data_IF_425621677202
#
_entry.id   IF_425621677202
#
_cell.length_a   1.000
_cell.length_b   1.000
_cell.length_c   1.000
_cell.angle_alpha   90.00
_cell.angle_beta   90.00
_cell.angle_gamma   90.00
#
_symmetry.space_group_name_H-M   'P 1'
#
loop_
_entity.id
_entity.type
_entity.pdbx_description
1 polymer ?
#
# COMPACT_ATOMS: atom_id res chain seq x y z
N UNK A 1 13.39 14.62 3.14
CA UNK A 1 14.05 12.97 3.35
C UNK A 1 13.21 12.49 2.68
N UNK A 2 14.41 11.21 1.85
CA UNK A 2 14.00 11.03 0.87
C UNK A 2 13.69 9.17 1.41
N UNK A 3 12.43 8.88 1.82
CA UNK A 3 11.95 7.80 2.21
C UNK A 3 12.05 6.99 0.93
N UNK A 4 12.50 5.50 0.98
CA UNK A 4 12.52 4.80 0.07
C UNK A 4 10.48 4.34 -0.16
N UNK A 5 11.03 3.67 -1.57
CA UNK A 5 8.95 3.59 -2.19
C UNK A 5 8.76 2.40 -2.45
N UNK A 6 7.89 1.50 -1.73
CA UNK A 6 7.76 -0.13 -2.52
C UNK A 6 6.56 0.02 -3.09
N UNK A 7 6.80 0.33 -4.36
CA UNK A 7 5.28 0.33 -5.51
C UNK A 7 4.65 -0.90 -5.81
N UNK A 8 5.59 -1.85 -5.40
CA UNK A 8 4.33 -2.73 -5.94
C UNK A 8 3.66 -3.29 -5.06
N UNK A 9 3.82 -2.95 -4.17
CA UNK A 9 2.38 -3.46 -2.73
C UNK A 9 1.68 -2.92 -2.96
N UNK A 10 1.50 -1.01 -3.42
CA UNK A 10 0.08 -0.58 -3.91
C UNK A 10 -1.11 -1.24 -4.80
N UNK A 11 -1.01 -1.93 -6.09
CA UNK A 11 -1.59 -2.60 -6.66
C UNK A 11 -2.32 -3.90 -5.59
N UNK A 12 -1.47 -4.61 -4.95
CA UNK A 12 -1.40 -5.78 -4.38
C UNK A 12 -2.33 -5.30 -3.22
N UNK A 13 -1.83 -4.17 -2.52
CA UNK A 13 -3.08 -4.23 -1.14
C UNK A 13 -4.14 -3.59 -1.65
N UNK A 14 -4.57 -3.17 -2.49
CA UNK A 14 -5.62 -2.31 -3.31
C UNK A 14 -6.66 -4.21 -3.70
N UNK A 15 -5.50 -5.06 -4.88
CA UNK A 15 -6.26 -5.96 -4.77
C UNK A 15 -6.98 -6.74 -3.94
N UNK A 16 -6.12 -7.06 -3.04
CA UNK A 16 -6.51 -7.83 -2.13
C UNK A 16 -7.72 -7.20 -1.41
N UNK A 17 -7.28 -6.39 -0.79
CA UNK A 17 -8.84 -5.19 -0.41
C UNK A 17 -10.22 -5.52 -1.44
N UNK A 18 -10.21 -5.85 -2.49
CA UNK A 18 -11.15 -6.18 -3.36
C UNK A 18 -11.92 -4.81 -4.04
N UNK A 19 -10.57 -3.24 -3.87
CA UNK A 19 -10.93 -1.94 -4.32
C UNK A 19 -10.75 -2.05 -5.90
N UNK A 20 -11.62 -1.13 -6.40
CA UNK A 20 -11.03 -0.44 -7.70
C UNK A 20 -10.25 0.56 -7.27
N UNK A 21 -9.21 1.21 -8.95
CA UNK A 21 -8.64 2.38 -8.40
C UNK A 21 -9.53 3.87 -7.54
N UNK A 22 -10.63 3.53 -8.24
CA UNK A 22 -11.81 4.96 -7.49
C UNK A 22 -11.89 4.52 -6.37
N UNK A 23 -12.25 3.46 -5.59
CA UNK A 23 -12.63 3.25 -4.44
C UNK A 23 -11.65 3.69 -3.33
N UNK A 24 -10.56 3.14 -3.78
CA UNK A 24 -9.13 2.93 -2.93
C UNK A 24 -8.81 4.69 -3.24
N UNK A 25 -8.55 5.35 -3.98
CA UNK A 25 -8.95 7.10 -4.04
C UNK A 25 -9.89 7.76 -3.16
N UNK A 26 -10.92 7.31 -3.31
CA UNK A 26 -12.04 7.86 -2.16
C UNK A 26 -11.46 7.51 -0.96
N UNK A 27 -11.60 6.28 -0.67
CA UNK A 27 -11.42 6.11 1.03
C UNK A 27 -9.59 6.76 1.35
N UNK A 28 -9.00 7.03 0.40
CA UNK A 28 -7.51 7.60 0.68
C UNK A 28 -7.73 9.49 0.84
N UNK A 29 -8.42 9.91 0.12
CA UNK A 29 -8.95 11.27 0.25
C UNK A 29 -8.36 11.85 -1.12
N UNK A 30 -8.05 11.18 -1.95
CA UNK A 30 -6.77 11.53 -2.93
C UNK A 30 -7.71 11.71 -4.24
N UNK A 31 -7.17 12.18 -5.38
CA UNK A 31 -7.96 11.78 -6.79
C UNK A 31 -7.64 10.69 -7.40
N UNK A 32 -8.42 10.08 -8.28
CA UNK A 32 -8.28 8.62 -9.03
C UNK A 32 -6.96 9.00 -9.29
N UNK A 33 -6.35 9.98 -10.21
CA UNK A 33 -5.48 10.52 -11.24
C UNK A 33 -4.15 10.25 -10.32
N UNK A 34 -4.24 10.86 -8.88
CA UNK A 34 -3.57 10.67 -7.95
C UNK A 34 -2.60 9.41 -8.02
N UNK A 35 -3.78 8.56 -7.54
CA UNK A 35 -3.85 7.22 -7.13
C UNK A 35 -2.52 6.27 -8.49
N UNK A 36 -3.59 6.86 -9.55
CA UNK A 36 -3.00 5.78 -11.07
C UNK A 36 -1.50 6.04 -10.66
N UNK A 37 -1.07 7.62 -10.71
CA UNK A 37 0.71 8.00 -10.89
C UNK A 37 1.12 7.09 -9.67
N UNK A 38 0.63 6.97 -8.33
CA UNK A 38 1.60 6.54 -7.30
C UNK A 38 1.45 4.74 -7.91
N UNK A 39 0.28 4.25 -8.09
CA UNK A 39 -0.29 2.50 -8.55
C UNK A 39 1.14 2.01 -9.47
N UNK A 40 0.99 3.32 -10.79
CA UNK A 40 1.98 2.47 -11.75
C UNK A 40 3.55 3.06 -11.50
N UNK A 41 3.99 3.70 -10.11
CA UNK A 41 5.36 3.61 -10.07
C UNK A 41 5.55 4.89 -10.10
N UNK A 42 4.85 5.77 -10.86
CA UNK A 42 5.19 7.14 -11.88
C UNK A 42 5.47 7.94 -10.92
N UNK A 43 5.16 7.95 -9.59
CA UNK A 43 5.27 9.01 -8.82
C UNK A 43 5.70 7.87 -7.02
N UNK A 44 6.24 8.65 -6.54
CA UNK A 44 6.34 7.94 -4.42
C UNK A 44 5.03 8.44 -4.30
N UNK A 45 4.28 9.34 -4.40
CA UNK A 45 3.05 9.57 -3.37
C UNK A 45 3.37 10.52 -2.65
N UNK A 46 2.43 11.20 -2.21
CA UNK A 46 2.84 12.34 -1.11
C UNK A 46 3.01 12.50 0.57
N UNK A 47 3.46 12.89 1.31
CA UNK A 47 3.39 12.34 2.62
C UNK A 47 1.83 12.45 3.15
N UNK A 48 1.10 13.15 2.53
CA UNK A 48 -0.39 12.79 3.24
C UNK A 48 -0.60 11.60 2.43
N UNK A 49 -0.55 10.77 1.06
CA UNK A 49 -0.46 9.66 0.83
C UNK A 49 -0.55 8.41 1.43
N UNK A 50 0.67 8.40 2.20
CA UNK A 50 1.52 7.81 3.33
C UNK A 50 0.59 7.82 4.93
N UNK A 51 0.56 9.21 5.24
CA UNK A 51 -0.71 9.01 6.25
C UNK A 51 -1.56 8.35 6.20
N UNK A 52 -2.49 8.79 5.12
CA UNK A 52 -3.48 8.06 4.54
C UNK A 52 -3.58 6.45 4.53
N UNK A 53 -2.81 6.25 3.98
CA UNK A 53 -2.54 4.89 3.79
C UNK A 53 -2.20 4.34 5.55
N UNK A 54 -1.62 4.38 6.27
CA UNK A 54 -1.52 4.10 7.64
C UNK A 54 -2.63 4.84 8.61
N UNK A 55 -3.39 5.74 8.29
CA UNK A 55 -4.42 6.13 9.34
C UNK A 55 -6.06 4.71 8.66
N UNK A 56 -5.66 4.58 7.17
CA UNK A 56 -7.08 3.79 6.83
C UNK A 56 -6.73 2.58 6.83
N UNK A 57 -5.66 2.07 6.64
CA UNK A 57 -5.44 0.19 6.00
C UNK A 57 -4.62 0.48 7.27
N UNK A 58 -3.70 0.69 8.02
CA UNK A 58 -2.66 0.28 9.20
C UNK A 58 -1.48 0.04 8.67
N UNK A 59 -1.08 0.63 7.28
CA UNK A 59 0.16 -0.09 6.18
C UNK A 59 0.72 1.34 6.16
N UNK A 60 2.16 1.15 6.18
CA UNK A 60 3.32 2.22 6.02
C UNK A 60 4.16 1.75 5.10
N UNK A 61 3.73 2.63 3.80
CA UNK A 61 5.04 2.63 2.51
C UNK A 61 5.95 3.22 2.38
N UNK A 62 6.56 3.83 3.54
CA UNK A 62 7.67 4.29 3.40
C UNK A 62 8.54 3.67 3.87
N UNK A 63 9.51 2.31 3.03
CA UNK A 63 9.82 1.26 3.40
C UNK A 63 11.02 1.33 2.37
N UNK A 64 12.33 0.60 2.53
CA UNK A 64 12.84 0.19 2.02
C UNK A 64 12.97 -0.36 1.02
N UNK A 65 13.40 0.25 -0.89
CA UNK A 65 12.92 -0.26 -1.34
C UNK A 65 13.18 -2.13 -1.84
N UNK A 66 14.26 -2.36 -0.91
CA UNK A 66 14.91 -3.76 -0.88
C UNK A 66 14.20 -4.36 0.45
N UNK A 67 13.08 -3.77 0.99
CA UNK A 67 12.35 -4.39 2.03
C UNK A 67 11.33 -5.02 1.12
N UNK A 68 11.57 -7.00 0.78
CA UNK A 68 10.46 -7.48 0.29
C UNK A 68 9.13 -7.76 1.60
N UNK A 69 9.08 -6.98 2.46
CA UNK A 69 7.71 -7.73 3.31
C UNK A 69 6.63 -6.15 3.53
N UNK A 70 5.33 -6.18 3.28
CA UNK A 70 4.58 -5.50 3.73
C UNK A 70 4.89 -5.03 5.28
N UNK A 71 4.69 -3.63 5.72
CA UNK A 71 4.52 -3.44 7.58
C UNK A 71 3.50 -2.99 7.29
N UNK A 72 2.84 -3.50 8.43
CA UNK A 72 1.48 -2.98 9.21
C UNK A 72 1.72 -2.21 10.31
N UNK A 73 1.30 -0.90 10.26
CA UNK A 73 1.02 -0.10 11.54
C UNK A 73 0.39 -0.68 12.55
N UNK A 74 -1.18 -1.04 11.40
CA UNK A 74 -2.03 -1.76 12.80
C UNK A 74 -3.20 -2.38 11.73
N UNK A 75 -2.82 -3.91 11.75
CA UNK A 75 -3.19 -4.88 11.01
C UNK A 75 -4.69 -5.28 10.91
N UNK A 76 -5.42 -4.40 12.42
CA UNK A 76 -6.66 -4.52 12.81
C UNK A 76 -7.75 -3.95 11.56
N UNK A 77 -7.16 -2.76 10.77
CA UNK A 77 -7.64 -1.93 9.70
C UNK A 77 -7.90 -2.34 8.32
N UNK A 78 -7.20 -3.86 8.45
CA UNK A 78 -8.09 -4.41 7.39
C UNK A 78 -8.56 -5.77 7.73
N UNK A 79 -9.23 -6.36 6.67
CA UNK A 79 -9.75 -7.84 7.40
C UNK A 79 -9.25 -9.15 7.60
N UNK A 80 -8.91 -9.81 8.46
CA UNK A 80 -8.07 -10.80 9.13
C UNK A 80 -7.85 -11.91 7.87
N UNK A 81 -8.48 -11.70 7.06
CA UNK A 81 -7.99 -12.85 5.52
C UNK A 81 -7.20 -11.96 4.33
N UNK A 82 -7.58 -10.35 4.32
CA UNK A 82 -6.58 -9.58 3.73
C UNK A 82 -5.07 -9.88 4.55
N UNK A 83 -5.15 -9.34 5.59
CA UNK A 83 -4.22 -10.00 6.84
C UNK A 83 -3.38 -10.73 6.35
N UNK A 84 -3.52 -11.96 6.14
CA UNK A 84 -3.20 -13.23 6.40
C UNK A 84 -2.87 -12.98 4.97
N UNK A 85 -3.35 -13.19 3.61
CA UNK A 85 -3.10 -12.77 2.56
C UNK A 85 -1.29 -11.77 2.42
N UNK A 86 -1.71 -11.02 2.36
CA UNK A 86 -0.47 -10.26 2.80
C UNK A 86 0.48 -10.37 3.41
N UNK A 87 0.63 -10.72 4.28
CA UNK A 87 1.78 -11.09 5.40
C UNK A 87 2.01 -12.28 4.48
N UNK A 88 1.47 -13.33 3.52
CA UNK A 88 2.13 -14.33 3.32
C UNK A 88 3.14 -14.21 2.18
N UNK A 89 2.85 -12.84 1.43
CA UNK A 89 3.30 -12.80 0.02
C UNK A 89 5.09 -12.05 0.38
N UNK A 90 5.64 -12.37 1.44
CA UNK A 90 6.90 -12.20 1.99
C UNK A 90 7.86 -13.73 1.40
N UNK A 91 6.73 -14.72 1.31
CA UNK A 91 7.47 -16.13 1.24
C UNK A 91 7.98 -16.38 -0.15
N UNK A 92 7.65 -15.20 -1.33
CA UNK A 92 8.03 -16.17 -2.68
C UNK A 92 8.96 -15.62 -3.78
N UNK A 93 10.10 -15.14 -2.82
CA UNK A 93 11.11 -14.14 -3.28
C UNK A 93 12.29 -14.94 -3.49
N UNK A 94 12.67 -16.60 -2.77
CA UNK A 94 14.18 -16.67 -2.38
C UNK A 94 13.97 -18.27 -2.86
N UNK A 95 13.53 -18.17 -4.65
CA UNK A 95 13.65 -19.62 -5.04
C UNK A 95 14.33 -19.18 -6.68
#
# INVERSE_FOLDING_TARGET
MNYPYNRRFIKLIRKTLNLTQQEMSNKLGITVQCFRTYESGRSRGSTFFHERMMEVFGIDLRQNPDLHKIVFSDPLKISAVAYRHLSTVEKRGND
#
